data_IF_036644414911
#
_entry.id   IF_036644414911
#
_cell.length_a   1.000
_cell.length_b   1.000
_cell.length_c   1.000
_cell.angle_alpha   90.00
_cell.angle_beta   90.00
_cell.angle_gamma   90.00
#
_symmetry.space_group_name_H-M   'P 1'
#
loop_
_entity.id
_entity.type
_entity.pdbx_description
1 polymer ?
#
# COMPACT_ATOMS: atom_id res chain seq x y z
N UNK A 1 -0.63 -14.43 -38.07
CA UNK A 1 -1.17 -13.33 -37.50
C UNK A 1 -0.78 -12.58 -37.05
N UNK A 2 -0.71 -11.29 -38.04
CA UNK A 2 0.08 -9.95 -37.74
C UNK A 2 -0.89 -8.99 -36.69
N UNK A 3 -0.50 -8.57 -35.52
CA UNK A 3 -0.69 -7.35 -35.02
C UNK A 3 -0.45 -6.42 -35.46
N UNK A 4 -1.75 -5.75 -35.97
CA UNK A 4 -1.55 -4.06 -36.04
C UNK A 4 -1.18 -2.89 -34.84
N UNK A 5 -0.19 -2.02 -35.10
CA UNK A 5 0.71 -1.30 -34.72
C UNK A 5 -0.27 -0.29 -33.66
N UNK A 6 -1.30 -0.30 -33.63
CA UNK A 6 -2.68 0.22 -32.82
C UNK A 6 -3.13 -0.43 -32.03
N UNK A 7 -3.09 -1.78 -31.93
CA UNK A 7 -3.35 -3.01 -30.85
C UNK A 7 -2.15 -2.90 -29.96
N UNK A 8 -1.26 -2.76 -30.74
CA UNK A 8 -0.06 -2.93 -29.92
C UNK A 8 -0.13 -1.83 -28.41
N UNK A 9 0.10 -2.64 -27.16
CA UNK A 9 -0.24 -1.85 -25.83
C UNK A 9 1.46 -1.14 -26.22
N UNK A 10 1.15 -0.41 -25.76
CA UNK A 10 2.65 0.80 -25.79
C UNK A 10 3.43 0.62 -24.64
N UNK A 11 2.29 1.08 -23.61
CA UNK A 11 3.28 0.60 -22.41
C UNK A 11 2.08 0.20 -21.51
N UNK A 12 2.25 -0.79 -20.84
CA UNK A 12 1.60 -1.40 -19.70
C UNK A 12 1.14 -0.37 -18.54
N UNK A 13 0.61 -0.28 -17.02
CA UNK A 13 0.37 0.51 -16.11
C UNK A 13 1.42 1.57 -16.08
N UNK A 14 2.10 1.98 -16.43
CA UNK A 14 3.14 2.79 -15.92
C UNK A 14 2.86 3.89 -15.00
N UNK A 15 0.94 4.01 -14.80
CA UNK A 15 0.80 5.10 -14.12
C UNK A 15 0.37 4.17 -12.40
N UNK A 16 0.38 4.70 -11.84
CA UNK A 16 -0.25 4.48 -10.12
C UNK A 16 -1.88 4.16 -10.82
N UNK A 17 -2.10 2.70 -9.59
CA UNK A 17 -3.86 2.22 -10.44
C UNK A 17 -4.64 3.70 -8.86
N UNK A 18 -5.51 3.42 -9.26
CA UNK A 18 -6.93 4.15 -8.68
C UNK A 18 -7.21 3.50 -7.17
N UNK A 19 -7.42 2.37 -7.53
CA UNK A 19 -7.92 0.95 -6.41
C UNK A 19 -7.07 0.46 -6.17
N UNK A 20 -6.87 0.09 -4.27
CA UNK A 20 -5.73 -0.98 -4.22
C UNK A 20 -6.37 -2.45 -4.65
N UNK A 21 -5.14 -3.67 -4.71
CA UNK A 21 -5.56 -4.87 -5.06
C UNK A 21 -6.93 -5.31 -4.18
N UNK A 22 -7.44 -6.51 -4.67
CA UNK A 22 -8.24 -6.96 -3.57
C UNK A 22 -7.97 -7.52 -1.96
N UNK A 23 -6.35 -8.16 -2.32
CA UNK A 23 -5.91 -8.53 -1.02
C UNK A 23 -5.88 -7.50 0.05
N UNK A 24 -5.12 -6.45 -0.86
CA UNK A 24 -4.54 -4.69 0.02
C UNK A 24 -5.95 -4.41 0.37
N UNK A 25 -6.90 -4.21 -0.33
CA UNK A 25 -8.71 -4.06 0.24
C UNK A 25 -9.44 -4.60 1.39
N UNK A 26 -8.91 -6.15 1.35
CA UNK A 26 -9.51 -6.84 2.39
C UNK A 26 -8.46 -6.48 3.80
N UNK A 27 -7.24 -6.41 3.91
CA UNK A 27 -6.33 -5.66 4.85
C UNK A 27 -6.84 -4.81 5.37
N UNK A 28 -6.69 -3.49 4.56
CA UNK A 28 -7.23 -2.15 4.61
C UNK A 28 -9.02 -2.17 5.40
N UNK A 29 -10.16 -2.81 4.83
CA UNK A 29 -11.47 -3.20 5.55
C UNK A 29 -11.27 -3.63 6.63
N UNK A 30 -10.24 -4.93 6.73
CA UNK A 30 -10.26 -5.30 8.37
C UNK A 30 -9.20 -3.96 9.18
N UNK A 31 -8.29 -3.55 9.06
CA UNK A 31 -7.85 -2.37 9.62
C UNK A 31 -9.09 -1.30 10.14
N UNK A 32 -10.03 -1.01 9.25
CA UNK A 32 -11.31 -0.35 9.45
C UNK A 32 -12.59 -1.02 10.34
N UNK A 33 -12.41 -2.18 10.47
CA UNK A 33 -13.69 -3.34 11.04
C UNK A 33 -15.30 -2.75 9.99
N UNK A 34 -14.51 -2.82 8.79
CA UNK A 34 -15.87 -2.87 8.06
C UNK A 34 -15.54 -4.54 7.05
N UNK A 35 -14.58 -5.12 7.48
CA UNK A 35 -14.52 -6.40 6.45
C UNK A 35 -14.28 -7.63 7.99
N UNK A 36 -15.09 -8.46 8.09
CA UNK A 36 -14.86 -9.76 8.88
C UNK A 36 -14.45 -10.93 8.30
N UNK A 37 -13.46 -11.97 9.45
CA UNK A 37 -13.45 -13.29 8.18
C UNK A 37 -14.77 -14.21 8.00
N UNK A 38 -15.21 -14.37 6.72
CA UNK A 38 -16.50 -14.86 6.98
C UNK A 38 -17.50 -14.21 5.42
N UNK A 39 -16.74 -12.92 5.61
CA UNK A 39 -17.66 -11.62 4.45
C UNK A 39 -17.14 -12.46 3.09
N UNK A 40 -17.89 -11.68 2.11
CA UNK A 40 -17.69 -12.38 0.68
C UNK A 40 -16.62 -12.09 0.72
N UNK A 41 -15.19 -12.15 -0.18
CA UNK A 41 -14.21 -11.28 -0.83
C UNK A 41 -14.22 -10.61 -1.95
N UNK A 42 -15.69 -11.14 -2.40
CA UNK A 42 -16.17 -10.28 -3.85
C UNK A 42 -17.18 -8.79 -3.47
N UNK A 43 -17.06 -7.81 -4.32
CA UNK A 43 -17.92 -6.88 -4.03
C UNK A 43 -17.45 -5.86 -3.17
N UNK A 44 -16.23 -5.75 -2.41
CA UNK A 44 -15.67 -5.18 -1.46
C UNK A 44 -15.72 -3.35 -2.40
N UNK A 45 -15.56 -2.51 -0.97
CA UNK A 45 -16.09 -1.28 -0.96
C UNK A 45 -14.55 -0.81 -2.08
N UNK A 46 -14.56 0.19 -2.35
CA UNK A 46 -13.22 0.70 -3.10
C UNK A 46 -12.41 1.68 -2.11
N UNK A 47 -11.32 1.11 -2.04
CA UNK A 47 -10.22 1.85 -1.26
C UNK A 47 -9.10 2.35 -1.91
N UNK A 48 -8.82 3.30 -2.14
CA UNK A 48 -8.33 4.60 -3.23
C UNK A 48 -6.58 4.04 -2.84
N UNK A 49 -5.61 3.84 -3.59
CA UNK A 49 -4.02 4.38 -3.33
C UNK A 49 -3.69 5.34 -2.89
N UNK A 50 -3.16 5.46 -1.68
CA UNK A 50 -2.79 6.86 -1.47
C UNK A 50 -1.58 7.34 -1.66
N UNK A 51 -1.47 8.06 -2.89
CA UNK A 51 -0.19 8.64 -3.30
C UNK A 51 0.98 9.76 -2.39
N UNK A 52 1.75 9.58 -1.95
CA UNK A 52 2.67 10.47 -0.89
C UNK A 52 3.43 11.74 -2.08
N UNK A 53 2.81 12.85 -2.09
CA UNK A 53 2.89 13.71 -2.36
C UNK A 53 4.72 14.75 -1.80
N UNK A 54 5.33 14.19 -2.40
CA UNK A 54 6.52 14.66 -1.53
C UNK A 54 7.17 15.53 -2.26
N UNK A 55 7.37 16.92 -1.57
CA UNK A 55 7.46 18.01 -1.83
C UNK A 55 8.88 18.45 -1.59
N UNK A 56 9.91 17.53 -2.67
CA UNK A 56 11.36 17.96 -2.96
C UNK A 56 11.79 18.93 -2.10
N UNK A 57 12.25 19.09 -0.91
CA UNK A 57 13.16 20.00 -0.56
C UNK A 57 14.92 19.51 -1.30
N UNK A 58 15.70 21.03 -2.05
CA UNK A 58 16.38 20.73 -2.62
C UNK A 58 17.34 19.53 -2.01
N UNK A 59 17.89 19.35 -2.27
CA UNK A 59 18.97 17.93 -1.61
C UNK A 59 20.80 19.29 -1.19
N UNK A 60 21.03 18.79 -0.15
CA UNK A 60 21.89 19.09 0.71
C UNK A 60 22.61 17.37 1.74
N UNK A 61 22.62 16.44 1.61
CA UNK A 61 23.97 15.77 1.25
C UNK A 61 24.14 15.17 3.02
N UNK A 62 24.09 13.93 2.85
CA UNK A 62 23.83 13.25 4.65
C UNK A 62 22.86 12.91 5.22
N UNK A 63 22.22 11.92 5.07
CA UNK A 63 22.24 10.37 6.08
C UNK A 63 21.39 9.40 5.49
N UNK A 64 22.17 8.92 5.34
CA UNK A 64 22.28 6.64 5.01
C UNK A 64 21.95 6.40 6.53
N UNK A 65 21.24 5.63 6.32
CA UNK A 65 21.03 4.57 7.55
C UNK A 65 20.22 5.41 9.46
N UNK A 66 19.07 5.23 9.60
CA UNK A 66 18.40 4.44 10.54
C UNK A 66 16.85 4.26 10.81
N UNK A 67 16.69 2.79 11.61
CA UNK A 67 15.19 3.09 11.95
C UNK A 67 14.55 2.33 11.09
N UNK A 68 14.88 1.44 10.83
CA UNK A 68 13.90 -0.17 10.90
C UNK A 68 14.83 -1.06 11.76
N UNK A 69 14.13 -0.83 13.32
CA UNK A 69 13.72 -2.29 14.01
C UNK A 69 13.32 -1.54 15.09
N UNK A 70 11.92 -2.16 16.15
CA UNK A 70 12.36 -2.65 17.43
C UNK A 70 11.27 -2.17 18.05
N UNK A 71 9.88 -2.11 17.73
CA UNK A 71 8.73 -2.25 18.71
C UNK A 71 8.63 -3.33 19.34
N UNK A 72 9.06 -3.86 20.16
CA UNK A 72 8.62 -5.06 21.18
C UNK A 72 9.42 -5.11 22.47
N UNK A 73 9.34 -4.42 23.20
CA UNK A 73 9.62 -5.40 24.65
C UNK A 73 9.28 -4.02 25.91
N UNK A 74 8.28 -3.66 26.66
CA UNK A 74 7.80 -3.08 27.41
C UNK A 74 6.45 -3.56 27.83
N UNK A 75 6.40 -5.30 27.80
CA UNK A 75 5.65 -5.56 29.06
C UNK A 75 5.91 -6.84 30.02
N UNK A 76 6.74 -6.41 31.14
CA UNK A 76 6.92 -6.83 31.76
C UNK A 76 7.01 -5.42 33.56
N UNK A 77 5.94 -6.18 34.03
CA UNK A 77 6.41 -5.78 35.68
C UNK A 77 6.08 -4.61 36.53
N UNK A 78 5.17 -4.26 36.58
CA UNK A 78 4.50 -3.20 38.26
C UNK A 78 5.02 -4.56 39.07
N UNK A 79 5.48 -3.60 40.16
CA UNK A 79 5.46 -4.69 41.38
C UNK A 79 6.98 -4.77 42.12
N UNK A 80 7.61 -3.87 42.56
CA UNK A 80 8.14 -4.31 44.26
C UNK A 80 9.08 -3.38 44.24
#
# INVERSE_FOLDING_TARGET
MTIDKSLKIRRGLIRSRNVLTRAERIEKLRETDRWQEGDSPTGLAKVRVQTVVIKKKKKKEESDEDSEEGSSEASAAKES
#
